data_IF_285918986000
#
_entry.id   IF_285918986000
#
_cell.length_a   1.000
_cell.length_b   1.000
_cell.length_c   1.000
_cell.angle_alpha   90.00
_cell.angle_beta   90.00
_cell.angle_gamma   90.00
#
_symmetry.space_group_name_H-M   'P 1'
#
loop_
_entity.id
_entity.type
_entity.pdbx_description
1 polymer ?
#
# COMPACT_ATOMS: atom_id res chain seq x y z
N UNK A 1 10.88 -11.01 6.67
CA UNK A 1 10.89 -12.23 7.61
C UNK A 1 10.80 -11.31 8.79
N UNK A 2 9.80 -12.05 10.02
CA UNK A 2 9.28 -10.98 11.19
C UNK A 2 10.21 -10.57 11.80
N UNK A 3 10.22 -9.74 12.60
CA UNK A 3 11.01 -9.13 13.76
C UNK A 3 11.47 -9.74 14.60
N UNK A 4 13.04 -10.44 14.84
CA UNK A 4 13.14 -10.63 15.87
C UNK A 4 12.95 -10.59 17.48
N UNK A 5 12.09 -11.14 18.31
CA UNK A 5 11.70 -11.01 19.62
C UNK A 5 12.47 -9.77 20.42
N UNK A 6 13.67 -10.62 20.35
CA UNK A 6 15.43 -10.29 21.21
C UNK A 6 15.41 -8.80 20.57
N UNK A 7 15.42 -8.31 19.48
CA UNK A 7 15.49 -7.11 18.65
C UNK A 7 14.37 -5.98 18.98
N UNK A 8 13.22 -6.62 19.08
CA UNK A 8 12.03 -5.96 19.30
C UNK A 8 11.90 -5.73 20.68
N UNK A 9 12.63 -5.87 21.71
CA UNK A 9 12.54 -6.27 22.89
C UNK A 9 13.54 -5.13 23.35
N UNK A 10 14.81 -4.69 22.58
CA UNK A 10 16.05 -3.97 22.74
C UNK A 10 15.47 -2.54 22.31
N UNK A 11 14.67 -3.10 21.07
CA UNK A 11 14.20 -1.61 20.51
C UNK A 11 13.25 -0.75 21.81
N UNK A 12 11.80 -1.24 21.94
CA UNK A 12 11.08 -1.34 22.99
C UNK A 12 11.54 -0.81 24.16
N UNK A 13 12.39 -1.40 24.87
CA UNK A 13 13.25 -0.65 26.04
C UNK A 13 13.83 0.98 25.82
N UNK A 14 13.99 0.96 24.55
CA UNK A 14 15.34 2.26 23.73
C UNK A 14 13.54 3.65 23.77
N UNK A 15 12.46 3.17 23.70
CA UNK A 15 11.49 4.05 23.21
C UNK A 15 10.61 4.34 24.56
N UNK A 16 10.63 2.96 25.51
CA UNK A 16 9.43 2.80 26.58
C UNK A 16 10.26 2.17 27.80
N UNK A 17 11.20 2.98 28.02
CA UNK A 17 12.39 2.40 29.53
C UNK A 17 11.43 1.65 30.75
N UNK A 18 10.70 2.64 30.91
CA UNK A 18 10.17 2.48 31.98
C UNK A 18 8.48 1.85 32.13
N UNK A 19 8.04 1.45 30.64
CA UNK A 19 6.47 1.22 30.60
C UNK A 19 6.53 0.35 31.22
N UNK A 20 5.38 -0.62 31.55
CA UNK A 20 5.01 -1.97 31.77
C UNK A 20 4.67 -2.53 30.46
N UNK A 21 4.62 -4.05 30.10
CA UNK A 21 4.33 -4.44 28.74
C UNK A 21 2.53 -4.18 28.75
N UNK A 22 1.99 -4.32 30.12
CA UNK A 22 0.31 -4.20 30.22
C UNK A 22 0.22 -2.80 29.65
N UNK A 23 0.97 -1.73 29.97
CA UNK A 23 0.57 -0.48 29.44
C UNK A 23 0.55 -0.18 27.82
N UNK A 24 2.28 -0.83 27.37
CA UNK A 24 2.13 -0.74 26.05
C UNK A 24 1.25 -0.79 25.43
N UNK A 25 0.66 -2.51 26.09
CA UNK A 25 -0.34 -3.25 24.63
C UNK A 25 -1.48 -2.44 25.18
N UNK A 26 -1.62 -1.72 25.73
CA UNK A 26 -3.17 -0.87 26.24
C UNK A 26 -2.87 0.61 25.31
N UNK A 27 -2.12 0.75 25.65
CA UNK A 27 -1.70 2.34 24.63
C UNK A 27 -1.70 1.82 23.36
N UNK A 28 -0.87 1.26 22.75
CA UNK A 28 -0.77 0.63 21.38
C UNK A 28 -2.03 -0.33 20.69
N UNK A 29 -3.25 -0.51 21.25
CA UNK A 29 -4.43 -1.22 21.37
C UNK A 29 -3.79 -2.75 20.78
N UNK A 30 -2.79 -3.12 21.37
CA UNK A 30 -2.52 -4.26 20.66
C UNK A 30 -3.12 -5.35 21.80
N UNK A 31 -3.82 -6.42 21.61
CA UNK A 31 -3.94 -7.71 22.94
C UNK A 31 -3.24 -7.94 23.47
N UNK A 32 -2.52 -8.06 24.79
CA UNK A 32 -1.67 -8.29 25.70
C UNK A 32 -1.19 -10.39 25.40
N UNK A 33 -2.11 -10.96 24.77
CA UNK A 33 -1.86 -12.27 24.60
C UNK A 33 -1.14 -12.45 22.83
N UNK A 34 -1.74 -11.53 22.35
CA UNK A 34 -0.98 -11.41 20.70
C UNK A 34 0.55 -11.24 20.83
N UNK A 35 0.84 -9.89 22.00
CA UNK A 35 1.86 -9.65 22.06
C UNK A 35 2.78 -11.15 23.16
N UNK A 36 2.19 -11.30 23.72
CA UNK A 36 3.31 -12.82 24.48
C UNK A 36 3.21 -13.69 23.47
N UNK A 37 2.49 -14.11 22.58
CA UNK A 37 2.47 -15.45 21.93
C UNK A 37 3.70 -15.34 20.67
N UNK A 38 3.77 -13.46 20.06
CA UNK A 38 4.88 -13.18 19.11
C UNK A 38 6.20 -13.29 19.76
N UNK A 39 6.36 -13.16 21.71
CA UNK A 39 7.57 -12.85 21.99
C UNK A 39 8.03 -14.41 22.46
N UNK A 40 7.14 -15.24 22.31
CA UNK A 40 7.16 -16.73 22.88
C UNK A 40 7.67 -17.15 21.61
N UNK A 41 7.05 -17.34 20.34
CA UNK A 41 7.43 -17.24 19.24
C UNK A 41 8.80 -17.09 18.94
N UNK A 42 9.08 -15.68 19.46
CA UNK A 42 10.57 -15.46 18.71
C UNK A 42 10.00 -14.45 17.79
N UNK A 43 9.41 -14.21 17.38
CA UNK A 43 8.70 -13.32 15.86
C UNK A 43 8.01 -12.33 16.04
N UNK A 44 7.92 -11.05 15.62
CA UNK A 44 7.03 -9.92 16.32
C UNK A 44 6.19 -9.19 14.63
N UNK A 45 5.09 -9.09 14.35
CA UNK A 45 4.76 -8.95 13.18
C UNK A 45 5.52 -7.32 13.10
N UNK A 46 5.38 -6.84 11.96
CA UNK A 46 5.76 -5.15 11.36
C UNK A 46 4.89 -4.41 11.88
N UNK A 47 3.19 -5.15 11.68
CA UNK A 47 2.16 -4.06 12.08
C UNK A 47 1.94 -3.99 13.97
N UNK A 48 2.93 -4.54 14.64
CA UNK A 48 2.94 -4.67 16.01
C UNK A 48 3.84 -3.30 16.34
N UNK A 49 4.91 -3.43 16.01
CA UNK A 49 6.04 -2.23 15.74
C UNK A 49 5.73 -1.31 15.38
N UNK A 50 4.82 -0.87 14.56
CA UNK A 50 4.17 0.02 14.14
C UNK A 50 3.16 0.55 14.63
N UNK A 51 1.65 -0.49 15.49
CA UNK A 51 1.43 0.31 16.03
C UNK A 51 1.87 0.54 17.64
N UNK A 52 2.95 -0.21 18.19
CA UNK A 52 3.48 0.73 19.13
C UNK A 52 4.04 2.06 18.71
N UNK A 53 5.17 2.16 17.83
CA UNK A 53 5.35 3.43 17.18
C UNK A 53 4.73 4.69 17.22
N UNK A 54 3.10 4.30 16.27
CA UNK A 54 1.82 5.45 16.65
C UNK A 54 1.84 5.82 18.19
N UNK A 55 1.76 4.56 18.37
CA UNK A 55 0.94 5.34 20.30
C UNK A 55 2.09 6.09 21.03
N UNK A 56 3.61 5.87 20.57
CA UNK A 56 4.50 6.43 21.28
C UNK A 56 5.13 7.56 20.77
N UNK A 57 4.35 7.84 19.50
CA UNK A 57 4.81 9.67 18.56
C UNK A 57 5.86 8.88 17.78
N UNK A 58 6.27 7.52 17.58
CA UNK A 58 7.81 7.19 17.04
C UNK A 58 7.02 7.66 15.30
N UNK A 59 8.09 7.78 14.37
CA UNK A 59 7.76 7.79 12.83
C UNK A 59 8.27 6.17 12.90
N UNK A 60 6.78 5.44 12.50
CA UNK A 60 6.72 3.45 11.99
C UNK A 60 8.05 3.62 10.73
N UNK A 61 8.25 4.23 10.00
CA UNK A 61 9.36 3.44 8.97
C UNK A 61 10.40 3.89 9.69
N UNK A 62 11.13 5.08 10.17
CA UNK A 62 12.09 5.27 11.25
C UNK A 62 12.25 4.14 12.23
N UNK A 63 10.99 3.54 13.07
CA UNK A 63 11.19 2.30 13.68
C UNK A 63 11.43 1.01 12.77
N UNK A 64 10.71 1.34 11.80
CA UNK A 64 11.20 -0.19 11.26
C UNK A 64 12.31 -0.48 10.93
N UNK A 65 13.31 0.81 10.68
CA UNK A 65 14.66 0.57 10.09
C UNK A 65 15.48 0.50 10.86
N UNK A 66 15.45 0.30 12.49
CA UNK A 66 15.96 -0.33 13.79
C UNK A 66 16.27 -1.39 13.33
N UNK A 67 15.71 -2.55 12.77
CA UNK A 67 15.75 -3.69 12.67
C UNK A 67 16.91 -3.76 11.08
N UNK A 68 17.67 -4.76 10.82
CA UNK A 68 18.67 -5.35 9.96
C UNK A 68 18.06 -5.75 8.67
N UNK A 69 16.48 -6.57 8.67
CA UNK A 69 15.64 -6.68 7.75
C UNK A 69 14.90 -5.09 7.09
N UNK A 70 15.07 -4.42 7.62
CA UNK A 70 14.42 -3.18 7.17
C UNK A 70 15.42 -1.81 7.45
N UNK A 71 16.85 -1.91 7.47
CA UNK A 71 17.52 -1.11 7.49
C UNK A 71 17.34 -0.11 6.37
N UNK A 72 17.43 -0.44 5.22
CA UNK A 72 17.41 0.10 3.78
C UNK A 72 15.86 0.83 3.99
N UNK A 73 15.14 1.10 4.77
CA UNK A 73 14.04 2.31 5.01
C UNK A 73 14.82 3.54 5.50
N UNK A 74 16.09 3.43 5.67
CA UNK A 74 16.58 5.04 5.93
C UNK A 74 16.90 5.58 4.98
N UNK A 75 16.01 5.00 3.25
CA UNK A 75 16.68 5.99 2.18
C UNK A 75 14.97 6.72 2.20
N UNK A 76 15.23 7.31 1.96
CA UNK A 76 14.48 8.59 2.25
C UNK A 76 14.06 9.63 0.71
N UNK A 77 14.64 9.38 -0.16
CA UNK A 77 14.34 9.25 -1.75
C UNK A 77 12.56 9.40 -2.30
N UNK A 78 12.45 10.79 -2.60
CA UNK A 78 11.00 10.77 -2.80
C UNK A 78 10.37 10.13 -3.68
N UNK A 79 8.80 10.02 -3.65
CA UNK A 79 7.98 8.55 -5.02
C UNK A 79 8.48 8.95 -6.16
N UNK A 80 8.72 8.31 -7.42
CA UNK A 80 8.12 8.98 -8.68
C UNK A 80 6.78 8.98 -9.04
N UNK A 81 6.50 10.01 -9.98
CA UNK A 81 5.50 10.43 -10.15
C UNK A 81 4.86 8.98 -10.59
N UNK A 82 5.21 8.32 -11.59
CA UNK A 82 4.12 6.65 -11.19
C UNK A 82 3.55 6.10 -10.44
N UNK A 83 4.68 6.34 -9.18
CA UNK A 83 4.21 5.87 -7.72
C UNK A 83 2.95 6.74 -7.37
N UNK A 84 2.93 7.66 -7.39
CA UNK A 84 1.95 8.68 -6.66
C UNK A 84 0.68 8.77 -7.26
N UNK A 85 1.18 8.46 -8.72
CA UNK A 85 -0.85 8.12 -9.73
C UNK A 85 -1.00 7.38 -9.38
N UNK A 86 0.13 6.00 -9.35
CA UNK A 86 -0.64 4.53 -8.70
C UNK A 86 -1.87 4.36 -7.89
N UNK A 87 -1.45 5.49 -6.61
CA UNK A 87 -2.22 5.53 -5.07
C UNK A 87 -3.15 6.47 -5.55
N UNK A 88 -4.01 6.47 -6.87
CA UNK A 88 -5.03 7.50 -6.85
C UNK A 88 -6.13 6.42 -7.43
N UNK A 89 -7.29 6.33 -6.13
CA UNK A 89 -8.20 5.22 -6.72
C UNK A 89 -8.81 5.33 -8.04
N UNK A 90 -9.48 4.31 -8.50
CA UNK A 90 -10.37 4.11 -9.97
C UNK A 90 -11.55 5.47 -9.57
N UNK A 91 -12.23 5.33 -8.88
CA UNK A 91 -13.14 6.43 -8.60
C UNK A 91 -12.54 7.83 -8.48
N UNK A 92 -11.48 8.60 -8.19
CA UNK A 92 -10.69 9.42 -8.20
C UNK A 92 -10.40 10.05 -9.70
N UNK A 93 -9.70 9.09 -10.26
CA UNK A 93 -9.32 9.09 -11.57
C UNK A 93 -10.88 8.98 -12.42
N UNK A 94 -11.90 8.90 -12.11
CA UNK A 94 -13.15 8.87 -13.16
C UNK A 94 -13.11 10.23 -12.67
N UNK A 95 -13.73 10.63 -11.22
CA UNK A 95 -13.82 12.27 -11.19
C UNK A 95 -12.93 13.32 -12.15
N UNK A 96 -11.90 13.05 -11.59
CA UNK A 96 -11.01 13.83 -12.46
C UNK A 96 -11.24 13.82 -13.81
N UNK A 97 -11.39 12.79 -14.61
CA UNK A 97 -11.90 13.16 -15.85
C UNK A 97 -12.91 13.52 -16.61
N UNK A 98 -13.76 13.20 -15.47
CA UNK A 98 -15.17 13.92 -15.42
C UNK A 98 -15.31 15.89 -15.62
N UNK A 99 -14.35 16.01 -14.46
CA UNK A 99 -13.87 17.87 -13.98
C UNK A 99 -13.43 17.97 -14.65
N UNK A 100 -12.29 17.42 -16.04
CA UNK A 100 -11.24 18.22 -16.96
C UNK A 100 -12.63 18.26 -18.03
N UNK A 101 -13.06 17.58 -18.60
CA UNK A 101 -14.49 17.43 -19.58
C UNK A 101 -15.11 18.53 -19.42
N UNK A 102 -16.08 18.53 -18.98
CA UNK A 102 -16.78 19.88 -18.14
C UNK A 102 -16.03 20.87 -18.32
N UNK A 103 -14.79 21.17 -18.42
CA UNK A 103 -14.15 22.54 -18.39
C UNK A 103 -13.29 23.47 -19.73
N UNK A 104 -14.52 22.73 -20.77
CA UNK A 104 -13.94 23.03 -22.77
C UNK A 104 -14.78 24.66 -22.67
N UNK A 105 -14.37 25.47 -23.75
CA UNK A 105 -13.80 26.27 -23.47
C UNK A 105 -15.15 27.51 -24.30
N UNK A 106 -16.72 27.07 -23.96
CA UNK A 106 -17.61 27.73 -24.47
C UNK A 106 -18.24 28.28 -23.73
N UNK A 107 -17.48 28.86 -22.59
CA UNK A 107 -18.49 30.12 -21.75
C UNK A 107 -19.59 29.41 -21.03
N UNK A 108 -19.95 28.48 -20.61
CA UNK A 108 -20.65 28.65 -19.15
C UNK A 108 -20.23 27.74 -18.27
N UNK A 109 -20.14 29.03 -17.11
CA UNK A 109 -19.68 28.63 -16.22
C UNK A 109 -20.60 27.41 -15.58
N UNK A 110 -19.75 26.38 -15.76
CA UNK A 110 -20.71 24.91 -15.33
C UNK A 110 -21.26 24.89 -13.76
N UNK A 111 -22.28 25.42 -13.08
CA UNK A 111 -23.00 25.52 -12.35
C UNK A 111 -21.83 25.22 -11.11
N UNK A 112 -21.29 25.50 -10.55
CA UNK A 112 -20.03 24.94 -8.77
C UNK A 112 -20.41 23.31 -9.27
N UNK A 113 -19.95 22.98 -9.51
CA UNK A 113 -19.74 21.56 -8.98
C UNK A 113 -19.30 22.23 -7.62
N UNK A 114 -19.70 21.83 -6.22
CA UNK A 114 -20.01 22.26 -5.20
C UNK A 114 -18.07 21.99 -4.99
N UNK A 115 -17.90 23.23 -4.59
CA UNK A 115 -16.15 23.00 -4.26
C UNK A 115 -15.64 22.48 -2.97
N UNK A 116 -16.33 21.76 -2.59
CA UNK A 116 -15.38 20.73 -1.91
C UNK A 116 -13.99 20.40 -2.53
N UNK A 117 -13.34 20.79 -2.38
CA UNK A 117 -11.94 19.85 -2.61
C UNK A 117 -12.06 18.59 -2.68
N UNK A 118 -11.97 18.02 -3.10
CA UNK A 118 -12.16 16.14 -3.30
C UNK A 118 -10.60 15.65 -3.14
N UNK A 119 -10.40 15.87 -1.70
CA UNK A 119 -9.87 15.31 -0.80
C UNK A 119 -9.34 13.48 -1.53
N UNK A 120 -8.51 13.10 -2.35
CA UNK A 120 -8.35 12.09 -2.79
C UNK A 120 -8.48 11.07 -1.00
N UNK A 121 -9.04 9.97 -2.03
CA UNK A 121 -9.45 8.90 -1.34
C UNK A 121 -8.43 8.37 -0.80
N UNK A 122 -7.51 7.71 0.93
CA UNK A 122 -6.72 8.12 1.25
C UNK A 122 -6.68 6.56 0.92
N UNK A 123 -4.53 6.02 0.63
CA UNK A 123 -4.32 4.96 0.46
C UNK A 123 -4.19 3.90 1.93
N UNK A 124 -4.65 2.57 1.74
CA UNK A 124 -4.79 2.13 0.54
C UNK A 124 -6.10 1.67 0.38
N UNK A 125 -6.38 1.71 -1.02
CA UNK A 125 -7.91 1.45 -1.78
C UNK A 125 -7.36 -0.31 -2.10
N UNK A 126 -8.49 -0.61 -2.73
CA UNK A 126 -8.78 -2.25 -3.33
C UNK A 126 -8.03 -2.99 -4.44
N UNK A 127 -7.19 -1.60 -4.69
CA UNK A 127 -6.66 -1.94 -6.40
C UNK A 127 -4.99 -1.32 -5.40
N UNK A 128 -4.37 -0.99 -4.57
CA UNK A 128 -3.31 -0.06 -4.83
C UNK A 128 -2.08 -1.37 -4.49
N UNK A 129 -1.90 -2.20 -3.95
CA UNK A 129 -0.78 -3.11 -4.17
C UNK A 129 -0.54 -3.51 -5.62
N UNK A 130 -1.61 -4.14 -6.79
CA UNK A 130 -1.69 -4.30 -8.10
C UNK A 130 -1.06 -2.91 -8.40
N UNK A 131 -1.58 -1.76 -8.63
CA UNK A 131 -1.65 -0.68 -9.13
C UNK A 131 -0.20 -0.27 -9.10
N UNK A 132 0.28 -0.39 -7.69
CA UNK A 132 1.64 0.49 -7.07
C UNK A 132 2.67 -0.73 -8.50
N UNK A 133 2.57 -2.29 -8.28
CA UNK A 133 3.57 -2.95 -8.74
C UNK A 133 3.18 -2.27 -10.32
N UNK A 134 2.41 -2.42 -11.06
CA UNK A 134 2.50 -2.42 -12.28
C UNK A 134 2.70 -0.92 -13.12
N UNK A 135 2.86 -0.01 -11.66
CA UNK A 135 3.21 1.25 -12.47
C UNK A 135 4.91 1.54 -11.90
N UNK A 136 5.94 0.45 -11.61
CA UNK A 136 6.96 0.43 -11.05
C UNK A 136 7.48 -0.80 -11.68
N UNK A 137 6.80 -1.69 -12.41
CA UNK A 137 7.62 -3.17 -13.31
C UNK A 137 8.18 -2.68 -14.95
N UNK A 138 8.91 -2.38 -15.18
CA UNK A 138 9.97 -2.32 -16.53
C UNK A 138 9.66 -3.45 -16.98
N UNK A 139 9.25 -4.68 -16.55
CA UNK A 139 8.85 -5.75 -17.45
C UNK A 139 9.32 -7.45 -16.88
N UNK A 140 10.66 -7.04 -15.96
CA UNK A 140 11.89 -7.53 -15.19
C UNK A 140 11.41 -7.58 -14.20
N UNK A 141 10.48 -7.14 -13.56
CA UNK A 141 10.87 -6.89 -11.84
C UNK A 141 10.22 -8.04 -10.98
N UNK A 142 9.36 -9.02 -11.61
CA UNK A 142 8.73 -10.22 -10.85
C UNK A 142 10.35 -11.08 -10.96
N UNK A 143 11.24 -11.08 -11.87
CA UNK A 143 11.95 -12.16 -12.01
C UNK A 143 13.58 -11.61 -10.72
N UNK A 144 13.58 -10.30 -10.84
CA UNK A 144 14.41 -9.49 -9.61
C UNK A 144 13.74 -9.85 -8.51
N UNK A 145 12.57 -9.67 -8.04
CA UNK A 145 12.34 -9.70 -6.78
C UNK A 145 12.20 -11.57 -6.57
N UNK A 146 12.08 -12.38 -7.59
CA UNK A 146 12.23 -13.89 -7.05
C UNK A 146 13.80 -14.20 -6.89
N UNK A 147 14.48 -13.31 -7.68
CA UNK A 147 15.49 -13.53 -7.60
C UNK A 147 16.44 -13.19 -5.84
N UNK A 148 16.10 -12.17 -5.61
CA UNK A 148 16.13 -11.42 -4.04
C UNK A 148 15.71 -11.96 -3.44
N UNK A 149 14.64 -12.73 -3.61
CA UNK A 149 14.08 -12.97 -1.95
C UNK A 149 13.65 -14.66 -2.20
N UNK A 150 13.89 -15.02 -2.92
CA UNK A 150 13.92 -16.69 -3.38
C UNK A 150 12.63 -17.21 -3.33
N UNK A 151 11.31 -16.20 -3.13
CA UNK A 151 10.34 -16.61 -3.58
C UNK A 151 9.36 -16.56 -4.96
N UNK A 152 9.28 -18.04 -5.56
CA UNK A 152 8.59 -18.36 -6.23
C UNK A 152 7.77 -17.13 -7.09
N UNK A 153 8.20 -16.88 -8.45
CA UNK A 153 7.07 -15.98 -9.39
C UNK A 153 5.46 -16.33 -8.91
N UNK A 154 5.17 -17.54 -8.89
CA UNK A 154 3.40 -17.95 -8.60
C UNK A 154 3.34 -17.33 -7.64
N UNK A 155 3.95 -17.70 -6.27
CA UNK A 155 3.67 -16.88 -5.38
C UNK A 155 3.51 -15.73 -5.25
N UNK A 156 4.39 -14.81 -6.01
CA UNK A 156 4.57 -13.32 -5.46
C UNK A 156 3.03 -12.71 -6.12
N UNK A 157 2.98 -13.81 -7.67
CA UNK A 157 1.90 -13.63 -8.10
C UNK A 157 0.30 -13.48 -7.82
N UNK A 158 0.24 -14.45 -6.90
CA UNK A 158 -0.79 -14.86 -5.87
C UNK A 158 -1.29 -13.62 -5.15
N UNK A 159 0.00 -13.01 -4.26
CA UNK A 159 -0.10 -12.05 -3.66
C UNK A 159 -1.05 -10.73 -4.29
N UNK A 160 0.07 -10.45 -5.70
CA UNK A 160 -0.59 -9.59 -6.53
C UNK A 160 -1.80 -9.76 -6.68
N UNK A 161 -2.47 -10.66 -6.96
CA UNK A 161 -3.62 -10.94 -7.76
C UNK A 161 -5.07 -11.18 -6.45
N UNK A 162 -4.07 -11.32 -5.05
CA UNK A 162 -5.22 -10.68 -3.79
C UNK A 162 -4.73 -9.57 -3.55
N UNK A 163 -4.47 -8.27 -4.09
CA UNK A 163 -4.19 -7.22 -3.80
C UNK A 163 -3.80 -7.20 -1.95
N UNK A 164 -2.65 -7.94 -2.13
CA UNK A 164 -2.06 -8.10 -0.65
C UNK A 164 -0.25 -8.36 -0.83
N UNK A 165 0.66 -7.49 -0.57
CA UNK A 165 2.17 -7.66 -0.08
C UNK A 165 2.35 -8.03 1.43
N UNK A 166 3.46 -8.94 1.61
CA UNK A 166 4.22 -9.21 2.90
C UNK A 166 4.65 -7.61 2.97
N UNK A 167 4.57 -6.99 4.32
CA UNK A 167 5.53 -5.89 4.18
C UNK A 167 7.37 -6.34 4.07
N UNK A 168 8.12 -7.06 4.25
CA UNK A 168 9.56 -7.65 3.46
C UNK A 168 8.85 -7.49 2.25
N UNK A 169 8.24 -8.07 1.57
CA UNK A 169 8.27 -8.61 0.07
C UNK A 169 7.52 -7.13 -0.64
N UNK A 170 7.07 -6.25 0.51
CA UNK A 170 6.65 -4.91 -0.42
C UNK A 170 8.21 -4.08 -0.30
N UNK A 171 8.94 -3.95 0.58
CA UNK A 171 10.52 -3.22 0.96
C UNK A 171 10.86 -4.27 -0.49
N UNK A 172 11.30 -5.43 -0.34
CA UNK A 172 12.47 -6.37 -1.38
C UNK A 172 11.83 -5.73 -2.69
N UNK A 173 10.07 -5.44 -3.26
CA UNK A 173 9.67 -5.13 -4.80
C UNK A 173 10.33 -3.32 -4.75
N UNK A 174 10.03 -2.77 -3.97
CA UNK A 174 10.81 -1.64 -3.85
C UNK A 174 11.99 -1.36 -4.45
N UNK A 175 12.98 -2.21 -3.84
CA UNK A 175 14.59 -2.56 -3.89
C UNK A 175 14.54 -2.83 -5.42
N UNK A 176 14.21 -4.38 -5.70
CA UNK A 176 14.05 -4.68 -7.31
C UNK A 176 13.74 -3.69 -8.12
N UNK A 177 12.82 -2.55 -8.01
CA UNK A 177 12.43 -1.62 -8.57
C UNK A 177 13.15 -0.38 -8.79
N UNK A 178 13.84 -0.68 -7.76
CA UNK A 178 14.55 0.85 -7.48
C UNK A 178 14.54 2.35 -6.96
N UNK A 179 13.57 1.86 -6.32
CA UNK A 179 12.41 2.91 -5.99
C UNK A 179 12.25 3.02 -4.45
N UNK A 180 11.38 4.29 -4.01
CA UNK A 180 11.98 4.37 -2.38
C UNK A 180 11.28 2.91 -1.61
N UNK A 181 11.99 2.84 -0.47
CA UNK A 181 11.44 1.46 -0.10
C UNK A 181 10.62 1.73 0.86
N UNK A 182 9.52 2.65 1.05
CA UNK A 182 9.12 3.08 1.97
C UNK A 182 7.48 3.15 1.39
N UNK A 183 7.39 3.65 -0.20
CA UNK A 183 6.28 3.37 -1.39
C UNK A 183 5.72 2.16 -1.08
N UNK A 184 6.19 0.56 -0.99
CA UNK A 184 6.35 -0.15 -1.00
C UNK A 184 4.83 -0.47 0.17
N UNK A 185 5.36 0.23 1.60
CA UNK A 185 4.59 0.09 2.67
C UNK A 185 3.61 1.00 2.72
N UNK A 186 3.54 2.07 2.13
CA UNK A 186 2.54 2.58 1.53
C UNK A 186 1.09 2.06 0.80
N UNK A 187 1.29 1.48 -0.35
CA UNK A 187 0.89 0.81 -0.88
C UNK A 187 0.23 -0.38 -0.51
N UNK A 188 0.49 -0.93 0.56
CA UNK A 188 0.27 -2.26 1.15
C UNK A 188 -0.55 -1.66 2.39
N UNK A 189 -0.82 -0.15 3.31
CA UNK A 189 -1.36 0.51 3.55
C UNK A 189 -0.64 -0.15 5.17
N UNK A 190 0.38 -0.56 5.47
CA UNK A 190 1.15 -0.72 6.33
C UNK A 190 1.64 0.79 7.11
N UNK A 191 1.81 1.92 6.30
CA UNK A 191 2.36 3.05 6.94
C UNK A 191 1.25 4.54 5.83
N UNK A 192 1.46 5.19 6.51
CA UNK A 192 0.52 6.38 5.53
C UNK A 192 1.49 6.94 4.69
N UNK A 193 0.95 7.49 3.71
CA UNK A 193 2.19 8.81 2.81
C UNK A 193 2.93 9.82 3.75
N UNK A 194 2.28 10.50 4.52
CA UNK A 194 3.14 11.53 5.74
C UNK A 194 4.12 10.73 6.58
N UNK A 195 3.82 9.29 7.23
CA UNK A 195 4.51 8.39 7.48
C UNK A 195 6.28 8.14 6.70
N UNK A 196 5.99 7.74 5.38
CA UNK A 196 6.61 7.81 4.41
C UNK A 196 7.69 8.22 3.90
N UNK A 197 7.67 9.80 4.53
CA UNK A 197 7.90 11.00 3.71
C UNK A 197 7.63 11.76 2.81
N UNK A 198 5.81 11.06 2.48
CA UNK A 198 5.72 11.85 0.59
C UNK A 198 5.38 13.15 0.84
N UNK A 199 5.39 14.20 0.30
CA UNK A 199 5.21 15.57 0.08
C UNK A 199 3.74 16.07 0.42
N UNK A 200 3.28 16.48 1.53
CA UNK A 200 2.00 16.99 1.43
C UNK A 200 1.43 17.26 -0.22
N UNK A 201 0.05 16.44 -0.30
CA UNK A 201 -0.48 16.71 -1.74
C UNK A 201 0.10 16.17 -2.78
N UNK A 202 1.47 15.35 -2.64
CA UNK A 202 2.13 14.86 -3.89
C UNK A 202 1.07 14.05 -5.00
N UNK A 203 0.35 13.41 -4.50
CA UNK A 203 -0.24 12.76 -5.53
C UNK A 203 -1.41 13.38 -5.91
N UNK A 204 -1.82 14.55 -5.40
CA UNK A 204 -2.85 15.77 -6.27
C UNK A 204 -2.00 16.43 -7.57
N UNK A 205 -1.14 16.68 -6.99
CA UNK A 205 -0.18 17.54 -8.03
C UNK A 205 0.44 16.48 -9.04
N UNK A 206 0.50 14.89 -8.89
CA UNK A 206 1.02 14.33 -9.71
C UNK A 206 -0.17 14.00 -11.18
N UNK A 207 -1.22 14.16 -9.88
CA UNK A 207 -2.74 13.61 -10.75
C UNK A 207 -2.91 15.06 -11.78
N UNK A 208 -2.79 16.26 -11.17
CA UNK A 208 -2.87 17.64 -12.00
C UNK A 208 -2.31 17.42 -12.99
N UNK A 209 -0.59 16.89 -13.20
CA UNK A 209 0.39 16.78 -13.60
C UNK A 209 0.04 16.13 -15.09
N UNK A 210 -0.75 15.25 -15.05
CA UNK A 210 -1.52 14.26 -16.02
C UNK A 210 -2.14 15.13 -17.51
N UNK A 211 -1.18 15.22 -18.69
CA UNK A 211 -2.22 15.24 -19.32
C UNK A 211 -3.36 15.11 -19.79
N UNK A 212 -4.53 15.77 -20.30
CA UNK A 212 -6.01 14.90 -20.84
C UNK A 212 -5.62 13.35 -21.54
N UNK A 213 -4.68 13.20 -22.10
CA UNK A 213 -4.83 12.01 -22.90
C UNK A 213 -3.99 11.38 -22.06
N UNK A 214 -3.27 11.27 -21.34
CA UNK A 214 -2.31 10.29 -20.28
C UNK A 214 -3.42 9.83 -19.22
N UNK A 215 -4.63 11.14 -18.87
CA UNK A 215 -5.41 10.18 -17.71
C UNK A 215 -6.18 9.48 -18.19
N UNK A 216 -7.25 10.06 -19.55
CA UNK A 216 -7.97 8.98 -20.18
C UNK A 216 -7.66 8.13 -20.10
N UNK A 217 -5.92 8.16 -20.72
CA UNK A 217 -6.03 6.74 -21.06
C UNK A 217 -5.66 5.64 -20.00
N UNK A 218 -5.14 6.54 -19.10
CA UNK A 218 -4.98 5.44 -17.40
C UNK A 218 -6.06 5.04 -16.73
N UNK A 219 -7.39 6.32 -17.00
CA UNK A 219 -8.87 5.54 -16.54
C UNK A 219 -9.53 4.66 -17.61
N UNK A 220 -9.18 4.51 -18.81
CA UNK A 220 -9.65 3.51 -19.61
C UNK A 220 -8.53 2.32 -19.04
N UNK A 221 -7.79 2.11 -19.38
CA UNK A 221 -6.46 0.78 -18.40
C UNK A 221 -7.36 0.09 -17.17
N UNK A 222 -7.43 0.99 -16.15
CA UNK A 222 -8.09 0.65 -14.66
C UNK A 222 -9.62 -0.14 -15.07
N UNK A 223 -10.33 0.47 -16.23
CA UNK A 223 -11.15 -0.05 -16.30
C UNK A 223 -12.11 -1.05 -16.59
N UNK A 224 -10.93 -1.18 -17.95
CA UNK A 224 -10.90 -2.22 -18.38
C UNK A 224 -10.09 -3.63 -17.73
N UNK A 225 -9.38 -3.29 -16.83
CA UNK A 225 -9.01 -4.36 -15.87
C UNK A 225 -10.14 -4.48 -14.92
N UNK A 226 -10.28 -3.31 -14.26
CA UNK A 226 -11.96 -4.06 -13.29
C UNK A 226 -12.68 -4.63 -14.04
N UNK A 227 -13.37 -4.30 -15.26
CA UNK A 227 -14.30 -5.19 -16.13
C UNK A 227 -13.86 -6.47 -16.30
N UNK A 228 -12.74 -7.34 -16.34
CA UNK A 228 -12.19 -8.31 -16.44
C UNK A 228 -12.21 -9.52 -15.30
N UNK A 229 -11.79 -8.18 -14.22
CA UNK A 229 -12.18 -9.08 -12.95
C UNK A 229 -13.38 -8.96 -12.35
N UNK A 230 -14.46 -7.99 -12.86
CA UNK A 230 -15.62 -8.61 -12.46
C UNK A 230 -16.78 -9.63 -13.26
N UNK A 231 -15.85 -9.99 -14.33
CA UNK A 231 -16.39 -10.86 -15.24
C UNK A 231 -16.26 -12.48 -14.67
N UNK A 232 -15.00 -12.53 -14.52
CA UNK A 232 -14.65 -13.85 -13.59
C UNK A 232 -15.04 -13.81 -12.68
N UNK A 233 -15.29 -12.91 -11.79
CA UNK A 233 -15.98 -13.16 -10.33
C UNK A 233 -17.58 -13.79 -10.66
N UNK A 234 -18.42 -13.28 -11.50
CA UNK A 234 -19.37 -13.38 -12.43
C UNK A 234 -19.29 -15.03 -13.03
N UNK A 235 -18.49 -15.68 -13.70
CA UNK A 235 -18.25 -16.66 -13.77
C UNK A 235 -18.05 -17.70 -12.54
N UNK A 236 -17.47 -17.22 -11.95
CA UNK A 236 -17.13 -18.39 -10.95
C UNK A 236 -18.08 -18.53 -9.93
N UNK A 237 -18.75 -17.68 -9.76
CA UNK A 237 -20.31 -17.64 -8.89
C UNK A 237 -20.79 -18.66 -9.56
N UNK A 238 -21.38 -18.26 -10.71
CA UNK A 238 -22.08 -19.18 -11.56
C UNK A 238 -21.74 -20.63 -11.25
N UNK A 239 -20.52 -21.55 -11.50
CA UNK A 239 -20.52 -22.39 -11.21
C UNK A 239 -20.46 -23.02 -10.34
N UNK A 240 -20.18 -21.93 -9.04
CA UNK A 240 -20.24 -22.43 -7.57
C UNK A 240 -21.98 -22.53 -7.39
N UNK A 241 -22.30 -21.82 -7.77
CA UNK A 241 -24.10 -22.08 -7.87
C UNK A 241 -24.64 -23.41 -8.30
N UNK A 242 -24.13 -24.05 -9.58
CA UNK A 242 -24.11 -24.67 -10.36
C UNK A 242 -23.49 -25.91 -10.07
N UNK A 243 -22.46 -26.33 -8.86
CA UNK A 243 -22.10 -27.04 -8.58
C UNK A 243 -22.58 -27.49 -7.09
N UNK A 244 -23.40 -26.52 -6.41
CA UNK A 244 -24.47 -26.59 -5.31
C UNK A 244 -25.81 -26.85 -5.51
N UNK A 245 -25.87 -26.50 -6.59
CA UNK A 245 -27.45 -27.36 -7.33
C UNK A 245 -27.20 -28.82 -8.10
N UNK A 246 -26.55 -29.30 -8.29
CA UNK A 246 -26.13 -30.85 -8.02
C UNK A 246 -26.06 -31.12 -7.24
N UNK A 247 -25.31 -30.99 -6.14
CA UNK A 247 -25.29 -31.64 -5.22
C UNK A 247 -26.15 -31.27 -3.92
N UNK A 248 -27.69 -31.16 -4.40
CA UNK A 248 -28.92 -31.04 -3.72
C UNK A 248 -30.12 -32.66 -4.40
#
# INVERSE_FOLDING_TARGET
>A
MPIPAKAFQRWLHGIAPNTSTSDICRVSGIKRTTLAQQLVRGKVAETTVVSISRAYNVNPVSALAAFDAYSQLTDTRPPSRSELVSQISTPDLLRAVLARSAADPGGVPAAAAPAGSSVLEPAPHATSVKNWVEAIDDGELRHRVSAATGIAPQNYSAQLSANRLAPELAVATSLAAGVAPASGLVATGLVTEAEAGWPPGARQAALDSLSDGELTTLAGDRLQTLGRALRRQEHDHEKTEKIWENLG
#
